data_IF_982315553363
#
_entry.id   IF_982315553363
#
_cell.length_a   1.000
_cell.length_b   1.000
_cell.length_c   1.000
_cell.angle_alpha   90.00
_cell.angle_beta   90.00
_cell.angle_gamma   90.00
#
_symmetry.space_group_name_H-M   'P 1'
#
loop_
_entity.id
_entity.type
_entity.pdbx_description
1 polymer ?
#
# COMPACT_ATOMS: atom_id res chain seq x y z
N UNK A 1 -1.97 -6.48 18.80
CA UNK A 1 -1.50 -7.25 17.18
C UNK A 1 -1.68 -5.99 16.57
N UNK A 2 -0.43 -5.64 15.88
CA UNK A 2 -0.60 -4.73 14.92
C UNK A 2 0.07 -5.91 13.82
N UNK A 3 -0.32 -5.95 12.21
CA UNK A 3 -0.16 -6.39 11.44
C UNK A 3 1.55 -5.62 11.45
N UNK A 4 2.64 -6.17 11.59
CA UNK A 4 4.59 -5.74 11.52
C UNK A 4 4.96 -5.45 10.06
N UNK A 5 3.70 -5.93 9.13
CA UNK A 5 4.23 -5.39 7.81
C UNK A 5 3.51 -4.62 7.16
N UNK A 6 4.47 -3.59 6.50
CA UNK A 6 3.73 -2.04 5.94
C UNK A 6 3.09 -2.95 4.59
N UNK A 7 1.51 -2.41 4.15
CA UNK A 7 0.73 -2.94 3.32
C UNK A 7 1.69 -2.21 1.88
N UNK A 8 1.56 -3.44 1.08
CA UNK A 8 2.14 -3.58 -0.36
C UNK A 8 1.14 -2.54 -0.86
N UNK A 9 1.96 -1.96 -2.17
CA UNK A 9 1.60 -0.68 -3.09
C UNK A 9 1.62 -1.71 -4.38
N UNK A 10 0.20 -2.13 -5.21
CA UNK A 10 0.25 -2.81 -6.81
C UNK A 10 1.39 -1.25 -7.11
N UNK A 11 2.24 -1.69 -8.04
CA UNK A 11 2.71 -0.84 -8.89
C UNK A 11 2.58 -1.39 -10.12
N UNK A 12 1.23 -1.00 -11.07
CA UNK A 12 0.92 -1.52 -12.34
C UNK A 12 1.47 -0.87 -13.57
N UNK A 13 1.88 -1.76 -14.59
CA UNK A 13 2.84 -1.31 -15.75
C UNK A 13 1.51 -1.35 -16.56
N UNK A 14 1.82 -1.09 -18.00
CA UNK A 14 0.91 -0.66 -19.59
C UNK A 14 0.48 -2.04 -19.45
N UNK A 15 1.60 -2.76 -19.68
CA UNK A 15 1.24 -4.34 -20.01
C UNK A 15 -0.42 -5.29 -19.36
N UNK A 16 0.17 -4.99 -18.41
CA UNK A 16 -1.10 -5.69 -16.85
C UNK A 16 -2.12 -4.83 -17.53
N UNK A 17 -2.03 -3.59 -17.48
CA UNK A 17 -3.55 -2.81 -17.26
C UNK A 17 -4.05 -3.10 -18.78
N UNK A 18 -3.31 -3.44 -19.64
CA UNK A 18 -3.98 -3.56 -21.41
C UNK A 18 -4.29 -4.85 -21.86
N UNK A 19 -3.57 -5.75 -20.89
CA UNK A 19 -4.03 -7.69 -20.74
C UNK A 19 -5.53 -7.18 -20.21
N UNK A 20 -5.34 -6.53 -19.04
CA UNK A 20 -6.33 -7.19 -17.93
C UNK A 20 -7.65 -6.51 -18.70
N UNK A 21 -7.13 -5.30 -19.35
CA UNK A 21 -8.72 -4.73 -20.07
C UNK A 21 -9.09 -5.47 -21.24
N UNK A 22 -8.32 -6.27 -21.60
CA UNK A 22 -8.47 -7.25 -22.98
C UNK A 22 -9.11 -8.22 -22.74
N UNK A 23 -8.69 -8.58 -21.40
CA UNK A 23 -8.96 -10.30 -20.82
C UNK A 23 -10.65 -9.37 -20.28
N UNK A 24 -11.01 -8.33 -19.78
CA UNK A 24 -12.33 -8.67 -19.29
C UNK A 24 -12.96 -8.19 -20.58
N UNK A 25 -12.63 -7.27 -21.19
CA UNK A 25 -13.48 -7.32 -22.98
C UNK A 25 -13.93 -8.81 -23.26
N UNK A 26 -12.86 -9.73 -23.40
CA UNK A 26 -12.73 -11.31 -24.44
C UNK A 26 -13.78 -12.12 -23.47
N UNK A 27 -13.91 -12.16 -22.13
CA UNK A 27 -14.54 -12.67 -21.29
C UNK A 27 -15.77 -12.23 -20.59
N UNK A 28 -16.54 -10.87 -21.12
CA UNK A 28 -17.60 -10.17 -20.69
C UNK A 28 -17.32 -9.82 -18.82
N UNK A 29 -16.05 -10.12 -18.34
CA UNK A 29 -16.22 -9.99 -17.04
C UNK A 29 -16.44 -8.73 -16.41
N UNK A 30 -17.56 -8.47 -15.25
CA UNK A 30 -17.59 -7.16 -14.85
C UNK A 30 -16.74 -6.86 -13.53
N UNK A 31 -15.82 -7.93 -12.39
CA UNK A 31 -14.80 -7.40 -12.12
C UNK A 31 -13.69 -7.37 -12.09
N UNK A 32 -13.54 -5.70 -12.24
CA UNK A 32 -12.44 -5.28 -12.45
C UNK A 32 -11.64 -5.34 -10.95
N UNK A 33 -10.08 -5.75 -11.27
CA UNK A 33 -9.38 -5.99 -9.83
C UNK A 33 -8.69 -4.71 -9.58
N UNK A 34 -8.39 -3.76 -10.41
CA UNK A 34 -8.05 -2.46 -10.46
C UNK A 34 -9.09 -1.57 -9.20
N UNK A 35 -9.98 -1.52 -9.89
CA UNK A 35 -11.15 -0.90 -9.01
C UNK A 35 -11.51 -1.76 -7.79
N UNK A 36 -11.34 -2.71 -7.18
CA UNK A 36 -11.25 -3.37 -6.32
C UNK A 36 -9.88 -2.87 -5.44
N UNK A 37 -9.15 -3.33 -6.00
CA UNK A 37 -7.72 -3.18 -4.75
C UNK A 37 -8.25 -1.32 -4.83
N UNK A 38 -8.58 -0.29 -5.43
CA UNK A 38 -8.64 1.00 -5.13
C UNK A 38 -9.60 1.18 -4.44
N UNK A 39 -10.73 -0.01 -4.27
CA UNK A 39 -12.03 0.07 -3.96
C UNK A 39 -11.78 0.22 -2.12
N UNK A 40 -10.62 -0.89 -1.96
CA UNK A 40 -10.46 -1.12 -0.59
C UNK A 40 -9.39 0.41 0.48
N UNK A 41 -8.67 1.13 -0.28
CA UNK A 41 -8.51 2.39 0.29
C UNK A 41 -6.99 1.93 1.01
N UNK A 42 -6.80 0.57 0.73
CA UNK A 42 -5.27 0.54 1.22
C UNK A 42 -4.72 -0.92 0.44
N UNK A 43 -4.83 -1.00 -0.81
CA UNK A 43 -3.63 -0.64 -2.33
C UNK A 43 -4.12 -0.17 -3.03
N UNK A 44 -4.27 0.88 -3.10
CA UNK A 44 -4.21 1.80 -4.27
C UNK A 44 -3.48 1.61 -5.17
N UNK A 45 -3.58 1.38 -6.27
CA UNK A 45 -2.63 1.47 -7.54
C UNK A 45 -1.93 2.10 -8.10
N UNK A 46 -0.61 1.97 -8.03
CA UNK A 46 0.09 3.48 -8.66
C UNK A 46 0.63 3.33 -10.09
N UNK A 47 1.03 4.31 -11.23
CA UNK A 47 1.51 3.93 -11.98
C UNK A 47 2.44 5.11 -12.09
N UNK A 48 3.29 4.93 -13.06
CA UNK A 48 4.71 6.33 -13.18
C UNK A 48 3.66 7.08 -14.46
N UNK A 49 4.16 8.28 -14.94
CA UNK A 49 3.94 8.84 -15.42
C UNK A 49 3.62 8.97 -17.48
N UNK A 50 4.58 8.19 -17.14
CA UNK A 50 4.74 7.34 -18.69
C UNK A 50 3.66 6.71 -19.03
N UNK A 51 2.61 5.80 -18.32
CA UNK A 51 2.13 4.51 -18.74
C UNK A 51 0.67 5.17 -19.53
N UNK A 52 0.21 6.21 -18.98
CA UNK A 52 -1.17 6.75 -19.87
C UNK A 52 -0.86 6.82 -21.28
N UNK A 53 0.42 7.22 -21.49
CA UNK A 53 0.50 7.55 -22.93
C UNK A 53 1.24 6.19 -23.60
N UNK A 54 1.79 5.27 -22.86
CA UNK A 54 2.21 3.74 -23.58
C UNK A 54 1.06 3.06 -23.73
N UNK A 55 0.06 3.19 -23.23
CA UNK A 55 -1.59 2.70 -23.41
C UNK A 55 -1.87 3.14 -24.66
N UNK A 56 -2.14 4.47 -24.71
CA UNK A 56 -2.31 5.10 -25.68
C UNK A 56 -1.61 4.43 -27.62
N UNK A 57 -0.28 4.60 -27.12
CA UNK A 57 0.26 3.97 -27.85
C UNK A 57 -0.27 2.39 -28.29
N UNK A 58 -0.11 1.41 -27.42
CA UNK A 58 -0.25 0.05 -27.70
C UNK A 58 -1.19 -0.86 -27.85
N UNK A 59 -2.35 0.12 -27.31
CA UNK A 59 -3.82 -0.55 -27.24
C UNK A 59 -4.17 -0.96 -28.50
N UNK A 60 -4.08 -0.67 -29.69
CA UNK A 60 -4.74 -0.53 -30.67
C UNK A 60 -4.14 -2.30 -31.53
N UNK A 61 -2.41 -2.36 -31.01
CA UNK A 61 -1.98 -3.94 -31.21
C UNK A 61 -2.39 -5.02 -30.01
N UNK A 62 -2.63 -4.61 -28.72
CA UNK A 62 -2.83 -5.75 -28.20
C UNK A 62 -3.83 -5.74 -28.19
N UNK A 63 -5.29 -4.95 -28.73
CA UNK A 63 -6.68 -5.26 -28.23
C UNK A 63 -6.67 -6.08 -30.16
N UNK A 64 -6.01 -6.05 -31.09
CA UNK A 64 -5.47 -6.63 -32.51
C UNK A 64 -5.20 -8.20 -31.54
N UNK A 65 -4.28 -8.42 -30.88
CA UNK A 65 -3.42 -9.87 -30.55
C UNK A 65 -5.01 -10.76 -29.21
N UNK A 66 -5.84 -9.65 -28.72
CA UNK A 66 -6.87 -10.74 -28.07
C UNK A 66 -7.97 -10.65 -28.74
N UNK A 67 -8.02 -10.66 -30.10
CA UNK A 67 -9.54 -10.13 -30.93
C UNK A 67 -10.21 -9.43 -30.47
N UNK A 68 -10.17 -8.34 -29.71
CA UNK A 68 -11.11 -7.64 -29.02
C UNK A 68 -10.90 -6.42 -29.87
N UNK A 69 -12.47 -5.50 -29.79
CA UNK A 69 -12.89 -4.24 -30.52
C UNK A 69 -11.96 -2.98 -29.37
N UNK A 70 -10.87 -2.52 -30.18
CA UNK A 70 -10.20 -1.56 -29.09
C UNK A 70 -11.71 -0.38 -28.78
N UNK A 71 -12.10 -0.45 -29.21
CA UNK A 71 -13.04 0.99 -28.70
C UNK A 71 -13.76 0.39 -27.75
N UNK A 72 -13.70 -0.75 -27.50
CA UNK A 72 -14.35 -1.39 -26.25
C UNK A 72 -13.61 -1.38 -25.06
N UNK A 73 -12.45 -1.55 -25.66
CA UNK A 73 -11.60 -1.73 -23.82
C UNK A 73 -10.77 -0.13 -24.01
N UNK A 74 -10.58 0.28 -24.88
CA UNK A 74 -10.27 2.18 -24.74
C UNK A 74 -11.25 2.19 -23.90
N UNK A 75 -12.49 2.48 -24.04
CA UNK A 75 -13.90 2.65 -23.10
C UNK A 75 -14.16 1.81 -21.83
N UNK A 76 -13.81 1.12 -21.31
CA UNK A 76 -13.39 0.16 -20.62
C UNK A 76 -12.50 0.38 -19.27
N UNK A 77 -11.39 1.03 -20.57
CA UNK A 77 -9.82 1.87 -19.37
C UNK A 77 -10.37 2.85 -18.88
N UNK A 78 -10.93 3.63 -19.91
CA UNK A 78 -10.93 4.88 -19.31
C UNK A 78 -12.55 5.48 -18.53
N UNK A 79 -13.37 4.58 -18.61
CA UNK A 79 -14.88 4.86 -17.48
C UNK A 79 -14.53 3.87 -15.88
N UNK A 80 -13.82 3.17 -16.27
CA UNK A 80 -13.69 1.53 -14.56
C UNK A 80 -11.80 1.78 -14.60
N UNK A 81 -11.22 1.12 -15.26
CA UNK A 81 -10.03 1.19 -14.78
C UNK A 81 -9.03 2.37 -14.33
N UNK A 82 -8.94 3.34 -15.34
CA UNK A 82 -7.97 4.61 -15.21
C UNK A 82 -8.58 5.44 -14.26
N UNK A 83 -9.87 5.46 -14.17
CA UNK A 83 -9.89 6.35 -12.58
C UNK A 83 -9.73 5.71 -11.12
N UNK A 84 -9.73 4.69 -11.21
CA UNK A 84 -9.09 3.87 -10.23
C UNK A 84 -7.80 4.20 -9.83
N UNK A 85 -6.77 4.74 -10.71
CA UNK A 85 -5.58 4.75 -10.78
C UNK A 85 -4.77 5.81 -10.41
N UNK A 86 -3.26 5.77 -9.56
CA UNK A 86 -3.04 7.49 -9.28
C UNK A 86 -1.54 6.90 -9.85
N UNK A 87 -1.50 8.36 -11.06
CA UNK A 87 -0.49 8.57 -11.71
C UNK A 87 1.01 9.32 -10.66
N UNK A 88 2.17 9.04 -10.51
CA UNK A 88 2.75 9.60 -10.12
C UNK A 88 3.98 10.48 -11.17
N UNK A 89 4.00 11.41 -10.73
CA UNK A 89 4.85 12.74 -11.68
C UNK A 89 6.42 12.48 -10.56
N UNK A 90 7.57 11.21 -10.97
CA UNK A 90 8.98 11.68 -10.27
C UNK A 90 9.85 12.22 -10.68
N UNK A 91 10.42 12.92 -10.46
CA UNK A 91 11.75 13.61 -10.96
C UNK A 91 13.22 13.00 -11.61
N UNK A 92 13.76 13.57 -12.08
CA UNK A 92 14.84 13.10 -13.10
C UNK A 92 15.59 12.23 -11.86
N UNK A 93 15.98 13.33 -11.10
CA UNK A 93 16.91 12.20 -9.68
C UNK A 93 16.50 11.44 -9.18
N UNK A 94 15.19 11.01 -9.24
CA UNK A 94 13.77 9.32 -8.58
C UNK A 94 14.76 8.41 -9.51
N UNK A 95 15.01 8.46 -10.85
CA UNK A 95 15.22 7.47 -12.16
C UNK A 95 16.94 7.03 -11.73
N UNK A 96 17.71 7.58 -11.11
CA UNK A 96 19.02 7.69 -10.78
C UNK A 96 19.37 6.45 -9.99
N UNK A 97 17.95 6.27 -9.61
CA UNK A 97 18.68 5.17 -7.89
C UNK A 97 18.87 3.76 -8.43
N UNK A 98 19.66 3.20 -7.32
CA UNK A 98 20.72 1.88 -7.56
C UNK A 98 19.68 1.12 -8.63
N UNK A 99 18.61 0.71 -7.68
CA UNK A 99 17.57 -0.53 -8.57
C UNK A 99 17.33 -0.43 -9.89
N UNK A 100 17.26 1.10 -10.17
CA UNK A 100 16.61 1.33 -11.46
C UNK A 100 17.66 1.33 -12.16
N UNK A 101 19.04 1.87 -12.15
CA UNK A 101 20.19 1.76 -12.57
C UNK A 101 20.76 -0.02 -13.56
N UNK A 102 20.10 -0.74 -12.64
CA UNK A 102 19.99 -2.46 -13.46
C UNK A 102 18.91 -2.87 -14.84
N UNK A 103 18.20 -2.18 -14.86
CA UNK A 103 16.79 -1.98 -15.73
C UNK A 103 17.07 -1.08 -16.74
N UNK A 104 18.49 0.15 -16.35
CA UNK A 104 18.98 0.87 -17.70
C UNK A 104 19.90 0.27 -18.31
N UNK A 105 20.08 -0.89 -18.03
CA UNK A 105 21.26 -1.71 -19.10
C UNK A 105 21.15 -2.04 -19.78
N UNK A 106 21.50 -2.07 -21.21
CA UNK A 106 21.32 -2.08 -21.87
C UNK A 106 22.85 -2.64 -23.18
N UNK A 107 23.31 -4.09 -22.45
CA UNK A 107 24.33 -4.35 -22.93
C UNK A 107 24.51 -4.82 -24.07
N UNK A 108 24.70 -4.92 -24.96
CA UNK A 108 24.88 -5.12 -26.19
C UNK A 108 25.17 -6.30 -26.42
N UNK A 109 25.62 -6.59 -25.70
CA UNK A 109 26.43 -8.03 -25.80
C UNK A 109 25.51 -9.48 -25.02
N UNK A 110 24.19 -8.82 -24.82
CA UNK A 110 23.85 -9.88 -24.27
C UNK A 110 22.58 -10.00 -25.27
N UNK A 111 21.88 -11.18 -25.57
CA UNK A 111 20.41 -11.40 -26.40
C UNK A 111 19.55 -10.62 -26.08
N UNK A 112 18.87 -9.84 -27.03
CA UNK A 112 17.05 -9.27 -27.12
C UNK A 112 16.88 -9.30 -25.74
N UNK A 113 16.46 -11.02 -25.58
CA UNK A 113 15.63 -10.95 -24.24
C UNK A 113 16.17 -11.07 -23.01
N UNK A 114 17.70 -10.78 -23.15
CA UNK A 114 18.54 -10.84 -21.52
C UNK A 114 18.70 -9.24 -21.33
N UNK A 115 18.38 -8.32 -22.63
CA UNK A 115 18.30 -6.87 -22.04
C UNK A 115 17.62 -6.32 -21.56
N UNK A 116 18.05 -5.39 -20.29
CA UNK A 116 17.32 -4.53 -19.67
C UNK A 116 16.23 -3.60 -20.55
N UNK A 117 14.88 -2.56 -21.02
CA UNK A 117 14.70 -1.79 -21.17
C UNK A 117 14.37 -0.85 -20.37
N UNK A 118 14.66 0.48 -20.98
CA UNK A 118 14.65 1.52 -20.57
C UNK A 118 13.01 2.38 -20.52
N UNK A 119 12.23 2.11 -21.14
CA UNK A 119 11.07 2.18 -20.99
C UNK A 119 10.51 1.40 -20.02
N UNK A 120 11.03 1.07 -19.05
CA UNK A 120 10.65 -0.16 -17.61
C UNK A 120 11.40 1.06 -16.83
N UNK A 121 12.53 1.79 -16.78
CA UNK A 121 13.14 2.21 -15.61
C UNK A 121 12.22 3.19 -14.93
N UNK A 122 11.10 3.88 -15.22
CA UNK A 122 9.69 4.75 -14.73
C UNK A 122 8.95 3.99 -13.51
N UNK A 123 8.57 2.77 -14.16
CA UNK A 123 8.17 2.23 -13.21
C UNK A 123 8.59 1.69 -12.37
N UNK A 124 10.32 1.36 -12.41
CA UNK A 124 11.01 0.44 -11.55
C UNK A 124 11.49 1.68 -10.20
N UNK A 125 11.61 3.13 -10.86
CA UNK A 125 11.81 4.52 -10.03
C UNK A 125 10.85 4.30 -9.02
N UNK A 126 9.52 4.19 -9.69
CA UNK A 126 8.15 4.11 -8.75
C UNK A 126 8.03 2.93 -7.80
N UNK A 127 8.59 2.02 -8.34
CA UNK A 127 8.64 0.67 -7.03
C UNK A 127 9.86 1.68 -6.27
N UNK A 128 10.98 1.84 -6.52
CA UNK A 128 12.00 2.04 -5.15
C UNK A 128 11.40 3.22 -4.42
N UNK A 129 11.09 3.86 -4.77
CA UNK A 129 10.29 5.16 -4.55
C UNK A 129 9.57 4.83 -3.30
N UNK A 130 8.41 4.27 -3.93
CA UNK A 130 7.01 3.56 -2.95
C UNK A 130 7.46 2.81 -1.81
N UNK A 131 8.62 1.85 -2.30
CA UNK A 131 8.95 0.80 -1.70
C UNK A 131 8.33 0.89 -0.04
N UNK A 132 8.09 -0.08 0.97
CA UNK A 132 7.75 -1.58 -0.07
C UNK A 132 6.25 -1.99 -0.63
N UNK A 133 6.74 -2.51 -2.10
CA UNK A 133 5.65 -2.34 -3.41
C UNK A 133 5.79 -3.74 -4.20
N UNK A 134 4.68 -3.88 -4.85
CA UNK A 134 4.86 -5.23 -5.68
C UNK A 134 4.57 -4.64 -7.09
N UNK A 135 5.55 -5.37 -8.05
CA UNK A 135 5.48 -4.55 -9.72
C UNK A 135 4.43 -5.56 -10.24
N UNK A 136 3.70 -4.95 -10.44
CA UNK A 136 2.76 -6.19 -11.22
C UNK A 136 2.73 -5.59 -12.70
N UNK A 137 3.17 -6.97 -13.53
CA UNK A 137 3.70 -6.75 -14.82
C UNK A 137 3.69 -8.11 -15.30
N UNK A 138 2.91 -7.98 -16.73
CA UNK A 138 3.14 -9.26 -17.54
C UNK A 138 4.75 -9.72 -18.18
N UNK A 139 5.29 -8.22 -18.14
CA UNK A 139 6.88 -8.76 -19.09
C UNK A 139 7.67 -9.76 -17.77
N UNK A 140 8.67 -9.80 -18.84
CA UNK A 140 9.54 -11.05 -18.06
C UNK A 140 10.86 -10.19 -17.53
N UNK A 141 11.11 -9.32 -18.17
CA UNK A 141 12.39 -7.99 -17.79
C UNK A 141 12.45 -7.62 -16.28
N UNK A 142 11.04 -7.32 -15.46
CA UNK A 142 11.15 -7.18 -14.33
C UNK A 142 11.48 -8.45 -13.52
N UNK A 143 10.57 -9.58 -13.59
CA UNK A 143 10.96 -11.15 -13.00
C UNK A 143 12.18 -11.52 -12.75
N UNK A 144 13.23 -11.38 -14.35
CA UNK A 144 14.46 -11.70 -14.36
C UNK A 144 15.41 -11.29 -13.57
N UNK A 145 15.12 -10.12 -12.97
CA UNK A 145 15.83 -9.09 -12.27
C UNK A 145 15.31 -9.43 -10.47
N UNK A 146 14.07 -10.11 -10.26
CA UNK A 146 13.88 -9.98 -8.84
C UNK A 146 13.03 -9.18 -8.42
N UNK A 147 12.09 -8.71 -9.45
CA UNK A 147 11.33 -7.38 -9.05
C UNK A 147 10.14 -6.99 -9.53
N UNK A 148 9.34 -8.07 -9.88
CA UNK A 148 8.02 -8.63 -10.33
C UNK A 148 7.54 -9.89 -10.16
N UNK A 149 6.20 -10.37 -10.05
CA UNK A 149 5.28 -11.31 -10.48
C UNK A 149 4.61 -11.56 -11.49
N UNK A 150 4.78 -12.26 -12.59
CA UNK A 150 4.48 -12.38 -14.06
C UNK A 150 2.81 -12.17 -14.28
N UNK A 151 2.40 -12.99 -13.29
CA UNK A 151 0.61 -13.18 -13.09
C UNK A 151 -0.34 -12.35 -11.89
N UNK A 152 -0.57 -11.51 -12.95
CA UNK A 152 -1.39 -10.50 -12.45
C UNK A 152 -2.80 -11.00 -11.59
N UNK A 153 -3.55 -12.38 -11.83
CA UNK A 153 -4.32 -12.58 -11.04
C UNK A 153 -4.20 -13.27 -9.61
N UNK A 154 -3.33 -13.80 -9.34
CA UNK A 154 -3.21 -14.63 -8.45
C UNK A 154 -2.42 -13.10 -7.22
N UNK A 155 -1.83 -12.27 -7.93
CA UNK A 155 -1.43 -11.25 -7.49
C UNK A 155 -2.33 -10.18 -6.56
N UNK A 156 -3.47 -9.92 -7.31
CA UNK A 156 -4.44 -9.40 -7.24
C UNK A 156 -5.21 -9.96 -6.20
N UNK A 157 -5.61 -10.90 -6.18
CA UNK A 157 -6.38 -11.78 -5.30
C UNK A 157 -5.28 -11.65 -3.58
N UNK A 158 -4.30 -11.87 -3.80
CA UNK A 158 -3.65 -11.76 -2.85
C UNK A 158 -3.43 -10.45 -1.66
N UNK A 159 -2.89 -9.30 -3.05
CA UNK A 159 -3.07 -8.22 -2.49
C UNK A 159 -4.55 -7.63 -1.61
N UNK A 160 -5.71 -7.95 -2.51
CA UNK A 160 -7.50 -7.93 -1.81
C UNK A 160 -7.49 -8.96 -0.48
N UNK A 161 -6.62 -9.47 -0.70
CA UNK A 161 -6.72 -10.44 0.68
C UNK A 161 -5.91 -10.12 1.95
N UNK A 162 -4.60 -9.74 1.44
CA UNK A 162 -4.03 -8.99 2.24
C UNK A 162 -4.70 -7.52 3.12
N UNK A 163 -5.18 -6.76 2.16
CA UNK A 163 -6.11 -5.71 2.57
C UNK A 163 -7.43 -5.96 3.72
N UNK A 164 -7.82 -7.16 3.02
CA UNK A 164 -8.60 -7.25 4.32
C UNK A 164 -8.60 -8.51 5.68
N UNK A 165 -7.45 -8.82 5.58
CA UNK A 165 -6.64 -8.91 6.73
C UNK A 165 -6.73 -7.84 7.99
N UNK A 166 -6.08 -6.75 7.34
CA UNK A 166 -5.62 -5.38 7.59
C UNK A 166 -6.49 -4.83 8.11
N UNK A 167 -7.69 -4.81 7.64
CA UNK A 167 -8.92 -3.82 7.66
C UNK A 167 -9.61 -4.97 8.61
N UNK A 168 -9.95 -5.73 8.91
CA UNK A 168 -9.99 -6.48 10.31
C UNK A 168 -9.45 -6.44 11.27
N UNK A 169 -7.71 -6.19 11.18
CA UNK A 169 -7.31 -5.93 12.13
C UNK A 169 -7.40 -4.79 12.58
N UNK A 170 -7.76 -3.64 11.59
CA UNK A 170 -7.62 -1.99 12.46
C UNK A 170 -9.07 -1.90 13.07
N UNK A 171 -10.25 -2.61 12.62
CA UNK A 171 -11.79 -2.57 13.56
C UNK A 171 -11.61 -3.50 14.68
N UNK A 172 -10.54 -4.25 14.76
CA UNK A 172 -10.23 -5.10 16.22
C UNK A 172 -9.49 -4.26 17.45
N UNK A 173 -8.55 -3.50 16.52
CA UNK A 173 -8.15 -1.89 17.60
C UNK A 173 -8.95 -1.36 18.13
N UNK A 174 -10.08 -0.83 16.97
CA UNK A 174 -10.96 0.38 17.26
C UNK A 174 -11.87 -0.41 18.26
N UNK A 175 -12.29 -1.62 18.16
CA UNK A 175 -13.15 -1.97 19.42
C UNK A 175 -12.53 -2.34 20.59
N UNK A 176 -10.91 -2.59 20.90
CA UNK A 176 -10.35 -2.59 22.28
C UNK A 176 -9.98 -1.20 22.52
N UNK A 177 -9.72 -0.31 21.51
CA UNK A 177 -9.65 1.21 22.16
C UNK A 177 -11.22 1.83 22.49
N UNK A 178 -12.40 1.33 21.89
CA UNK A 178 -13.70 1.71 22.68
C UNK A 178 -13.64 0.88 23.99
N UNK A 179 -13.65 -0.11 24.33
CA UNK A 179 -13.54 -0.77 25.29
C UNK A 179 -12.77 0.17 26.62
N UNK A 180 -11.40 -0.13 25.84
CA UNK A 180 -10.02 1.09 26.78
C UNK A 180 -11.08 2.08 27.34
N UNK A 181 -11.47 3.13 26.86
CA UNK A 181 -12.04 3.85 26.89
C UNK A 181 -13.60 3.86 27.80
N UNK A 182 -14.41 3.18 27.62
CA UNK A 182 -15.43 2.65 28.22
C UNK A 182 -15.02 1.83 29.86
N UNK A 183 -13.95 1.68 29.98
CA UNK A 183 -13.43 1.08 31.30
C UNK A 183 -12.52 2.40 32.12
N UNK A 184 -12.38 3.52 31.64
CA UNK A 184 -11.74 4.61 32.22
C UNK A 184 -10.77 5.78 31.75
N UNK A 185 -10.62 6.72 32.35
CA UNK A 185 -10.04 7.79 31.93
C UNK A 185 -8.37 8.33 32.07
N UNK A 186 -8.01 6.91 32.36
CA UNK A 186 -6.48 6.88 32.45
C UNK A 186 -5.90 5.95 31.20
N UNK A 187 -6.32 5.83 29.96
CA UNK A 187 -5.76 4.60 29.20
C UNK A 187 -5.08 5.22 28.09
N UNK A 188 -5.67 6.73 27.39
CA UNK A 188 -4.85 7.60 26.20
C UNK A 188 -3.32 6.83 26.50
N UNK A 189 -2.34 7.12 27.71
CA UNK A 189 -1.27 6.67 27.63
C UNK A 189 -0.42 5.49 27.53
N UNK A 190 -1.31 4.40 27.85
CA UNK A 190 -1.22 3.09 27.48
C UNK A 190 -1.16 2.58 25.86
N UNK A 191 -2.22 3.80 25.41
CA UNK A 191 -2.58 3.14 23.77
C UNK A 191 -1.21 3.51 23.43
N UNK A 192 -0.62 4.62 23.61
CA UNK A 192 1.42 5.04 22.95
C UNK A 192 1.93 3.87 23.25
N UNK A 193 2.04 3.11 24.41
CA UNK A 193 2.68 2.26 25.19
C UNK A 193 2.95 1.08 23.92
N UNK A 194 1.48 0.38 23.99
CA UNK A 194 1.20 -1.00 23.60
C UNK A 194 1.37 -0.86 21.73
N UNK A 195 1.46 0.48 21.14
CA UNK A 195 1.59 0.51 19.78
C UNK A 195 2.84 0.26 19.37
N UNK A 196 3.69 0.97 20.61
CA UNK A 196 5.77 0.93 20.57
C UNK A 196 6.16 -0.51 21.22
N UNK A 197 5.57 -1.28 22.37
CA UNK A 197 6.40 -1.92 22.93
C UNK A 197 4.82 -2.98 23.84
N UNK A 198 4.26 -3.95 23.03
CA UNK A 198 3.45 -4.80 23.69
C UNK A 198 3.71 -5.46 24.88
N UNK A 199 4.66 -5.90 25.50
CA UNK A 199 4.92 -6.67 26.29
C UNK A 199 5.09 -5.72 27.52
N UNK A 200 5.63 -4.87 27.66
CA UNK A 200 5.63 -3.80 28.56
C UNK A 200 3.90 -3.27 29.32
N UNK A 201 3.66 -3.02 27.81
CA UNK A 201 2.09 -2.23 28.43
C UNK A 201 1.40 -3.35 28.89
N UNK A 202 1.28 -4.98 28.15
CA UNK A 202 0.96 -5.66 28.77
C UNK A 202 1.06 -5.96 30.46
N UNK A 203 2.50 -6.05 31.05
CA UNK A 203 2.62 -5.91 31.92
C UNK A 203 2.19 -5.01 33.13
N UNK A 204 1.99 -3.72 32.12
CA UNK A 204 1.96 -2.22 33.30
C UNK A 204 0.16 -2.44 33.77
N UNK A 205 -0.13 -2.76 32.56
CA UNK A 205 -1.97 -3.02 32.40
C UNK A 205 -1.99 -4.71 33.70
N UNK A 206 -1.33 -5.25 33.75
CA UNK A 206 -1.41 -6.36 34.92
C UNK A 206 -1.45 -5.92 35.82
N UNK A 207 0.08 -5.01 36.29
CA UNK A 207 0.64 -4.36 37.46
C UNK A 207 -0.92 -3.30 38.45
N UNK A 208 -1.59 -2.53 37.25
CA UNK A 208 -2.84 -1.59 37.63
C UNK A 208 -3.46 -2.60 38.05
N UNK A 209 -4.12 -3.72 37.11
CA UNK A 209 -5.41 -4.56 37.68
C UNK A 209 -4.69 -4.73 38.99
N UNK A 210 -3.66 -5.99 39.14
CA UNK A 210 -3.08 -6.08 40.47
C UNK A 210 -3.48 -5.28 41.78
N UNK A 211 -2.82 -3.99 41.10
CA UNK A 211 -2.89 -2.99 42.26
C UNK A 211 -4.80 -2.41 42.96
N UNK A 212 -5.20 -2.40 41.98
CA UNK A 212 -6.53 -2.55 42.05
C UNK A 212 -7.19 -3.23 42.73
N UNK A 213 -6.80 -4.73 42.47
CA UNK A 213 -7.23 -6.18 42.98
C UNK A 213 -6.71 -5.72 44.68
N UNK A 214 -5.47 -5.41 44.74
CA UNK A 214 -5.05 -5.27 45.82
C UNK A 214 -5.62 -3.85 47.17
N UNK A 215 -6.07 -3.30 46.36
CA UNK A 215 -6.96 -2.22 47.16
C UNK A 215 -8.58 -2.29 47.08
N UNK A 216 -9.15 -3.11 46.96
CA UNK A 216 -10.47 -3.74 47.50
C UNK A 216 -11.42 -3.08 46.62
N UNK A 217 -10.86 -2.02 45.50
CA UNK A 217 -11.40 -1.71 44.67
C UNK A 217 -12.54 -2.70 43.41
N UNK A 218 -11.85 -4.00 43.26
CA UNK A 218 -12.45 -4.67 42.65
C UNK A 218 -13.09 -6.24 43.57
N UNK A 219 -14.25 -6.49 43.42
CA UNK A 219 -14.91 -7.80 44.10
C UNK A 219 -14.17 -8.79 43.56
N UNK A 220 -14.22 -10.13 44.11
CA UNK A 220 -13.96 -11.63 43.76
C UNK A 220 -14.51 -11.94 42.55
N UNK A 221 -15.70 -11.83 42.71
CA UNK A 221 -16.77 -12.36 41.79
C UNK A 221 -16.61 -11.44 40.46
N UNK A 222 -16.92 -10.31 40.64
CA UNK A 222 -16.85 -9.10 39.44
C UNK A 222 -15.29 -9.57 38.72
N UNK A 223 -14.59 -9.56 39.24
CA UNK A 223 -13.03 -10.07 38.39
C UNK A 223 -13.79 -11.44 37.78
N UNK A 224 -13.98 -12.57 38.02
CA UNK A 224 -13.85 -13.84 37.04
C UNK A 224 -15.25 -13.57 36.54
N UNK A 225 -15.96 -12.78 36.62
CA UNK A 225 -17.11 -12.80 35.46
C UNK A 225 -16.63 -11.85 33.97
N UNK A 226 -16.06 -10.71 34.54
CA UNK A 226 -15.25 -9.89 33.58
C UNK A 226 -14.20 -10.43 32.84
N UNK A 227 -13.25 -11.04 34.19
CA UNK A 227 -12.18 -12.03 32.66
C UNK A 227 -12.80 -13.22 32.03
N UNK A 228 -13.93 -13.67 32.32
CA UNK A 228 -14.28 -14.85 32.02
C UNK A 228 -15.11 -14.42 30.59
N UNK A 229 -15.76 -13.07 30.28
CA UNK A 229 -16.23 -12.29 29.26
C UNK A 229 -14.89 -11.75 28.55
N UNK A 230 -14.04 -11.22 29.17
CA UNK A 230 -12.70 -10.91 28.32
C UNK A 230 -11.85 -12.04 27.98
N UNK A 231 -11.93 -13.38 28.26
CA UNK A 231 -11.58 -14.49 27.67
C UNK A 231 -12.21 -14.94 26.82
N UNK A 232 -13.64 -14.92 26.81
CA UNK A 232 -14.35 -15.64 25.76
C UNK A 232 -14.49 -14.55 24.30
N UNK A 233 -14.22 -13.34 24.15
CA UNK A 233 -14.09 -12.41 23.50
C UNK A 233 -12.69 -12.54 22.89
N UNK A 234 -11.77 -12.55 23.60
CA UNK A 234 -10.40 -12.35 23.27
C UNK A 234 -9.72 -13.17 22.94
N UNK A 235 -9.61 -14.64 23.29
CA UNK A 235 -9.20 -16.00 22.75
C UNK A 235 -9.49 -15.94 21.23
N UNK A 236 -10.46 -15.83 20.38
CA UNK A 236 -10.46 -15.81 19.36
C UNK A 236 -10.26 -15.32 18.50
N UNK A 237 -9.93 -13.71 18.93
CA UNK A 237 -9.74 -12.31 18.17
C UNK A 237 -8.28 -12.77 18.70
N UNK A 238 -7.45 -13.16 19.15
CA UNK A 238 -6.07 -13.69 19.29
C UNK A 238 -5.33 -14.73 18.77
N UNK A 239 -6.23 -16.04 18.85
CA UNK A 239 -6.36 -16.65 17.55
C UNK A 239 -6.46 -16.25 16.49
N UNK A 240 -7.24 -15.63 15.87
CA UNK A 240 -7.80 -15.09 14.64
C UNK A 240 -6.48 -14.03 13.96
N UNK A 241 -5.77 -13.85 15.23
CA UNK A 241 -5.09 -12.52 14.59
C UNK A 241 -3.59 -13.16 14.25
N UNK A 242 -2.99 -14.20 15.39
CA UNK A 242 -2.01 -15.13 15.19
C UNK A 242 -2.10 -15.99 13.48
N UNK A 243 -3.23 -16.31 13.12
CA UNK A 243 -3.45 -17.18 12.06
C UNK A 243 -3.46 -15.98 10.70
N UNK A 244 -4.30 -14.80 10.96
CA UNK A 244 -3.71 -13.37 9.69
C UNK A 244 -2.43 -13.81 9.83
N UNK A 245 -1.70 -13.02 10.77
CA UNK A 245 -0.56 -12.75 10.96
C UNK A 245 0.67 -13.68 10.38
N UNK A 246 0.12 -14.92 10.43
CA UNK A 246 0.83 -16.15 9.36
C UNK A 246 0.40 -16.04 8.21
N UNK A 247 -0.72 -15.90 8.04
CA UNK A 247 -1.49 -15.73 6.31
C UNK A 247 -0.99 -15.22 5.37
N UNK A 248 -0.80 -13.61 6.52
CA UNK A 248 -0.17 -12.40 5.59
C UNK A 248 1.32 -12.64 5.44
N UNK A 249 2.10 -13.21 6.63
CA UNK A 249 3.11 -13.62 6.03
C UNK A 249 3.72 -14.59 4.59
N UNK A 250 2.76 -15.49 4.74
CA UNK A 250 3.15 -16.53 3.94
C UNK A 250 2.16 -15.79 2.39
N UNK A 251 1.53 -15.30 2.25
CA UNK A 251 0.92 -14.36 0.92
C UNK A 251 2.11 -13.61 0.56
N UNK A 252 2.86 -12.77 1.95
CA UNK A 252 3.57 -11.50 1.80
C UNK A 252 5.08 -12.73 1.13
N UNK A 253 5.25 -13.63 1.25
CA UNK A 253 6.62 -14.30 1.37
C UNK A 253 6.41 -15.29 -0.35
N UNK A 254 4.82 -15.08 -1.18
CA UNK A 254 4.94 -15.57 -2.07
C UNK A 254 5.67 -14.55 -3.23
N UNK A 255 5.39 -12.79 -2.51
CA UNK A 255 5.07 -11.63 -3.44
C UNK A 255 6.58 -11.36 -3.86
N UNK A 256 6.88 -10.98 -4.64
CA UNK A 256 7.91 -10.20 -4.90
C UNK A 256 8.17 -8.87 -4.83
N UNK A 257 8.54 -8.51 -3.46
CA UNK A 257 8.35 -7.36 -2.94
C UNK A 257 9.97 -6.64 -3.16
N UNK A 258 9.62 -5.43 -4.37
CA UNK A 258 10.50 -4.24 -4.10
C UNK A 258 10.91 -3.88 -2.71
N UNK A 259 11.82 -3.74 -2.05
CA UNK A 259 11.82 -2.63 -0.68
C UNK A 259 12.48 -1.80 -1.31
N UNK A 260 12.36 -0.56 0.02
CA UNK A 260 13.05 0.46 0.11
C UNK A 260 14.19 1.03 0.15
N UNK A 261 14.73 1.77 -0.51
CA UNK A 261 16.56 1.55 -0.42
C UNK A 261 16.32 2.26 1.24
N UNK A 262 17.77 2.09 1.79
CA UNK A 262 18.29 1.70 3.23
C UNK A 262 18.02 2.96 3.87
N UNK A 263 18.13 4.20 2.85
CA UNK A 263 18.18 5.19 4.02
C UNK A 263 17.17 6.25 3.09
N UNK A 264 16.34 6.34 3.48
CA UNK A 264 15.00 7.05 2.00
C UNK A 264 15.27 8.22 2.34
N UNK A 265 15.46 9.02 1.73
CA UNK A 265 14.69 10.93 1.44
C UNK A 265 13.95 11.28 2.37
N UNK A 266 13.62 12.50 3.00
CA UNK A 266 12.54 12.94 3.21
C UNK A 266 11.17 12.82 2.25
N UNK A 267 11.33 13.06 1.33
CA UNK A 267 10.10 12.86 -0.11
C UNK A 267 9.94 11.37 0.45
N UNK A 268 10.81 10.44 -0.02
CA UNK A 268 10.67 9.40 0.30
C UNK A 268 9.51 8.64 1.11
N UNK A 269 10.16 9.34 2.42
CA UNK A 269 9.15 9.22 3.62
C UNK A 269 7.38 9.24 3.51
N UNK A 270 8.06 10.76 3.21
CA UNK A 270 6.27 11.40 3.19
C UNK A 270 5.07 10.40 2.26
N UNK A 271 5.94 10.51 0.88
CA UNK A 271 5.46 9.90 -0.55
C UNK A 271 5.24 8.41 -0.14
N UNK A 272 6.27 7.69 0.63
CA UNK A 272 5.28 6.12 1.39
C UNK A 272 4.10 6.49 2.21
N UNK A 273 4.36 7.22 2.73
CA UNK A 273 2.88 7.49 4.08
C UNK A 273 1.96 7.46 3.40
N UNK A 274 1.94 8.74 2.12
CA UNK A 274 0.67 9.23 1.61
C UNK A 274 0.41 8.25 0.97
N UNK A 275 0.78 7.63 -0.19
CA UNK A 275 0.32 6.29 -1.00
C UNK A 275 -0.14 5.32 0.22
N UNK A 276 -0.03 5.45 1.11
CA UNK A 276 -1.05 4.15 2.11
C UNK A 276 -1.96 4.96 3.28
N UNK A 277 -2.05 6.12 2.56
CA UNK A 277 -3.29 7.03 3.19
C UNK A 277 -4.44 7.15 2.32
N UNK A 278 -5.20 6.41 2.65
CA UNK A 278 -6.51 7.21 2.38
C UNK A 278 -7.36 7.96 1.92
N UNK A 279 -6.35 9.30 3.14
CA UNK A 279 -7.11 10.91 2.94
C UNK A 279 -5.92 11.53 2.61
N UNK A 280 -5.82 12.56 2.12
CA UNK A 280 -5.09 13.72 2.29
C UNK A 280 -4.78 14.13 3.53
N UNK A 281 -3.42 14.42 3.67
CA UNK A 281 -2.99 15.34 4.63
C UNK A 281 -2.50 16.60 4.46
N UNK A 282 -2.26 17.06 6.03
CA UNK A 282 -1.38 18.92 5.98
C UNK A 282 0.04 18.09 6.49
N UNK A 283 1.19 19.21 6.08
CA UNK A 283 2.77 18.81 6.57
C UNK A 283 2.86 18.49 8.31
N UNK A 284 1.99 19.20 8.88
CA UNK A 284 1.55 18.82 10.84
C UNK A 284 1.41 17.19 10.61
N UNK A 285 0.22 16.92 10.14
CA UNK A 285 -0.33 15.55 10.34
C UNK A 285 0.89 14.69 9.60
N UNK A 286 1.40 14.94 8.76
CA UNK A 286 2.44 14.09 8.22
C UNK A 286 3.77 13.75 9.19
N UNK A 287 3.86 14.67 9.70
CA UNK A 287 5.27 14.94 10.52
C UNK A 287 4.74 14.18 11.91
N UNK A 288 3.92 14.08 11.92
CA UNK A 288 3.20 13.31 13.72
C UNK A 288 3.38 12.22 13.56
N UNK A 289 2.77 11.81 12.38
CA UNK A 289 3.04 10.04 11.45
C UNK A 289 4.21 9.72 11.30
N UNK A 290 4.69 10.67 10.56
CA UNK A 290 6.51 10.33 10.54
C UNK A 290 7.15 9.48 11.69
N UNK A 291 6.83 10.90 12.98
CA UNK A 291 7.44 10.91 14.10
C UNK A 291 7.04 9.48 15.18
N UNK A 292 5.91 8.94 14.64
CA UNK A 292 5.17 8.37 15.66
C UNK A 292 6.40 6.71 15.25
N UNK A 293 6.66 6.71 13.79
CA UNK A 293 7.24 5.97 12.90
C UNK A 293 8.48 6.19 13.13
N UNK A 294 9.31 7.42 14.29
CA UNK A 294 10.87 7.35 14.49
C UNK A 294 11.27 8.28 13.77
N UNK A 295 10.98 8.90 12.92
CA UNK A 295 11.62 10.07 11.88
C UNK A 295 11.78 11.65 12.17
N UNK A 296 12.68 11.69 12.13
CA UNK A 296 12.32 13.09 12.90
C UNK A 296 12.60 14.22 11.78
N UNK A 297 11.85 14.33 11.03
CA UNK A 297 11.15 15.67 10.33
C UNK A 297 10.76 16.72 10.36
N UNK A 298 10.57 17.89 10.20
CA UNK A 298 9.61 19.24 10.52
C UNK A 298 8.50 19.58 9.63
N UNK A 299 7.16 19.93 9.93
CA UNK A 299 6.06 20.53 8.94
C UNK A 299 6.79 21.47 7.65
N UNK A 300 7.21 22.37 8.31
CA UNK A 300 8.06 23.12 7.23
C UNK A 300 9.02 22.95 6.37
N UNK A 301 9.78 21.58 6.76
CA UNK A 301 10.68 20.53 5.77
C UNK A 301 9.75 20.31 4.91
N UNK A 302 8.67 19.19 5.57
CA UNK A 302 7.85 18.73 4.21
C UNK A 302 7.24 19.51 3.74
N UNK A 303 6.54 20.54 4.04
CA UNK A 303 6.20 21.24 3.34
C UNK A 303 6.85 22.08 1.79
N UNK A 304 8.30 22.37 2.58
CA UNK A 304 9.14 22.57 1.33
C UNK A 304 9.37 21.80 0.27
N UNK A 305 9.46 20.15 0.63
CA UNK A 305 9.92 19.49 -0.37
C UNK A 305 8.73 19.00 -1.32
N UNK A 306 7.71 18.51 -0.50
CA UNK A 306 6.12 18.50 -0.62
C UNK A 306 5.99 19.68 -2.13
N UNK A 307 5.98 21.06 -1.65
CA UNK A 307 6.02 21.96 -3.15
C UNK A 307 6.68 21.81 -4.20
N UNK A 308 8.05 21.35 -3.75
CA UNK A 308 9.01 21.47 -5.08
C UNK A 308 8.79 20.38 -6.07
N UNK A 309 8.31 19.34 -5.73
CA UNK A 309 8.75 18.03 -5.93
C UNK A 309 7.57 16.99 -6.44
N UNK A 310 7.24 17.06 -7.98
CA UNK A 310 6.22 16.50 -8.36
C UNK A 310 5.47 15.72 -8.20
N UNK A 311 5.72 14.53 -7.65
CA UNK A 311 4.59 13.42 -7.10
C UNK A 311 3.70 13.91 -6.31
N UNK A 312 3.68 15.18 -5.51
CA UNK A 312 3.24 15.57 -4.64
C UNK A 312 2.27 16.39 -5.50
N UNK A 313 0.61 16.42 -4.78
CA UNK A 313 -0.51 17.23 -5.45
C UNK A 313 -0.89 17.80 -3.93
N UNK A 314 -1.17 19.42 -4.22
CA UNK A 314 -1.90 19.64 -3.52
C UNK A 314 -3.11 20.17 -3.65
N UNK A 315 -4.05 19.25 -2.50
CA UNK A 315 -5.61 19.74 -2.52
C UNK A 315 -6.29 20.78 -1.81
N UNK A 316 -7.05 21.38 -1.94
CA UNK A 316 -8.02 22.22 -1.36
C UNK A 316 -7.47 22.23 0.08
N UNK A 317 -7.33 23.04 1.13
CA UNK A 317 -7.06 23.50 2.78
C UNK A 317 -5.46 23.24 2.95
N UNK A 318 -4.26 23.64 2.22
CA UNK A 318 -3.07 22.71 2.47
C UNK A 318 -2.79 21.72 2.61
N UNK A 319 -3.85 20.66 1.68
CA UNK A 319 -3.65 19.29 2.29
C UNK A 319 -2.84 18.82 0.90
N UNK A 320 -2.17 17.30 1.14
CA UNK A 320 -1.34 17.15 0.40
C UNK A 320 -1.34 15.63 -0.25
N UNK A 321 -1.57 15.00 -0.99
CA UNK A 321 -1.44 13.28 -1.76
C UNK A 321 -0.93 13.04 -2.22
N UNK A 322 -0.05 12.07 -2.93
CA UNK A 322 0.72 11.54 -3.67
C UNK A 322 0.02 11.33 -4.99
N UNK A 323 0.93 11.71 -6.20
CA UNK A 323 0.19 11.42 -7.69
C UNK A 323 -0.94 12.07 -7.53
N UNK A 324 -1.82 12.04 -9.24
CA UNK A 324 -2.72 12.84 -9.37
C UNK A 324 -4.09 11.67 -10.12
N UNK A 325 -5.14 12.40 -10.23
CA UNK A 325 -5.72 10.80 -11.03
C UNK A 325 -5.50 10.60 -12.76
N UNK A 326 -5.53 9.64 -13.00
CA UNK A 326 -5.46 9.59 -14.35
C UNK A 326 -6.58 10.46 -15.07
N UNK A 327 -6.40 11.52 -16.02
CA UNK A 327 -7.32 12.18 -16.75
C UNK A 327 -7.45 10.92 -17.78
N UNK A 328 -8.75 10.83 -17.82
CA UNK A 328 -9.09 9.91 -18.99
C UNK A 328 -8.77 9.97 -20.46
N UNK A 329 -8.82 9.00 -21.20
CA UNK A 329 -8.67 9.52 -22.77
C UNK A 329 -9.14 10.83 -23.45
N UNK A 330 -8.54 11.84 -23.92
CA UNK A 330 -9.18 12.95 -24.46
C UNK A 330 -9.89 11.93 -25.34
N UNK A 331 -11.48 12.57 -25.66
CA UNK A 331 -12.05 12.09 -26.53
C UNK A 331 -11.50 13.05 -28.06
N UNK A 332 -11.13 11.66 -29.18
CA UNK A 332 -10.58 12.93 -30.44
C UNK A 332 -11.93 13.53 -30.98
#
# INVERSE_FOLDING_TARGET
MVLTGPMLLPILDTNALLTEACNMVKHERQQDKVTALAGTGRATPHIAAHVPGEIDEHLARVASDYQVPERQVRRLLGQQILPALRVVDLEIRDHLAPQTRHILRVDLCLEPRHRGDPDDAPTMALAEFLGPCVIVTQDSVFSRFGFAVVDWIPVAQNLLRLAGLEATAANALVLIDLALRLFGAGAQRLVGLAVRNPLPAAATAAGLLLWGYRRGYLSRSDWRQRISRLGELAIPLIEQGNAAMLEHRAISDTLMVVQPPAYPTTEQLAARYLARCSRPLTPGELRDALGRQGHVVSAAQLRRHMRVHRAFVRAPGDLWTLGHPVQGFRQP
#
